data_IF_743678381371
#
_entry.id   IF_743678381371
#
_cell.length_a   1.000
_cell.length_b   1.000
_cell.length_c   1.000
_cell.angle_alpha   90.00
_cell.angle_beta   90.00
_cell.angle_gamma   90.00
#
_symmetry.space_group_name_H-M   'P 1'
#
loop_
_entity.id
_entity.type
_entity.pdbx_description
1 polymer ?
#
# COMPACT_ATOMS: atom_id res chain seq x y z
N UNK A 1 -26.01 -25.45 -58.35
CA UNK A 1 -25.42 -27.01 -57.84
C UNK A 1 -24.49 -26.69 -56.76
N UNK A 2 -24.90 -26.66 -54.95
CA UNK A 2 -23.92 -26.15 -54.08
C UNK A 2 -22.85 -27.26 -53.56
N UNK A 3 -21.75 -26.62 -54.34
CA UNK A 3 -20.40 -27.80 -53.63
C UNK A 3 -20.57 -27.52 -51.99
N UNK A 4 -20.90 -28.20 -51.44
CA UNK A 4 -20.46 -28.26 -50.14
C UNK A 4 -19.13 -28.57 -49.64
N UNK A 5 -18.34 -27.78 -49.50
CA UNK A 5 -16.84 -28.69 -49.50
C UNK A 5 -16.72 -28.71 -48.41
N UNK A 6 -16.92 -30.24 -47.69
CA UNK A 6 -16.82 -31.03 -46.46
C UNK A 6 -15.35 -31.36 -46.65
N UNK A 7 -14.40 -30.31 -45.34
CA UNK A 7 -13.06 -30.22 -45.09
C UNK A 7 -12.78 -32.16 -45.28
N UNK A 8 -11.70 -32.48 -45.50
CA UNK A 8 -10.76 -33.41 -45.62
C UNK A 8 -10.79 -34.07 -43.98
N UNK A 9 -10.63 -35.27 -43.44
CA UNK A 9 -10.82 -35.65 -42.21
C UNK A 9 -9.69 -34.87 -41.29
N UNK A 10 -8.65 -35.16 -42.24
CA UNK A 10 -7.31 -34.64 -41.61
C UNK A 10 -7.69 -32.86 -41.39
N UNK A 11 -8.22 -31.87 -42.13
CA UNK A 11 -8.03 -31.01 -42.17
C UNK A 11 -9.00 -30.44 -40.55
N UNK A 12 -10.25 -31.47 -40.36
CA UNK A 12 -10.53 -31.43 -39.20
C UNK A 12 -10.41 -31.78 -38.17
N UNK A 13 -9.06 -32.54 -37.89
CA UNK A 13 -8.54 -33.15 -36.78
C UNK A 13 -7.51 -32.03 -36.20
N UNK A 14 -7.23 -31.08 -37.22
CA UNK A 14 -5.82 -29.93 -37.07
C UNK A 14 -6.59 -28.75 -37.03
N UNK A 15 -7.90 -28.70 -36.81
CA UNK A 15 -8.83 -27.50 -36.63
C UNK A 15 -9.07 -28.12 -35.11
N UNK A 16 -9.10 -28.79 -34.71
CA UNK A 16 -9.59 -29.53 -33.47
C UNK A 16 -8.32 -29.34 -32.23
N UNK A 17 -7.27 -29.30 -32.86
CA UNK A 17 -6.28 -29.91 -32.09
C UNK A 17 -5.36 -28.19 -32.02
N UNK A 18 -6.11 -27.17 -33.23
CA UNK A 18 -5.46 -25.93 -33.11
C UNK A 18 -6.87 -25.12 -31.80
N UNK A 19 -7.67 -25.43 -31.53
CA UNK A 19 -9.17 -24.92 -30.67
C UNK A 19 -8.56 -25.46 -29.51
N UNK A 20 -7.92 -26.86 -29.81
CA UNK A 20 -7.79 -27.41 -27.79
C UNK A 20 -6.30 -26.76 -27.20
N UNK A 21 -5.24 -26.40 -28.16
CA UNK A 21 -4.19 -25.63 -27.63
C UNK A 21 -4.10 -24.06 -27.42
N UNK A 22 -5.15 -23.46 -28.28
CA UNK A 22 -5.36 -22.44 -27.92
C UNK A 22 -6.31 -22.56 -26.15
N UNK A 23 -7.24 -23.35 -25.89
CA UNK A 23 -8.02 -23.64 -24.85
C UNK A 23 -6.97 -23.77 -24.08
N UNK A 24 -5.57 -24.58 -23.75
CA UNK A 24 -4.54 -24.69 -23.21
C UNK A 24 -3.76 -23.49 -22.92
N UNK A 25 -3.34 -22.63 -24.08
CA UNK A 25 -2.50 -21.05 -24.05
C UNK A 25 -3.57 -20.48 -23.00
N UNK A 26 -5.23 -20.29 -23.27
CA UNK A 26 -5.62 -19.66 -22.93
C UNK A 26 -5.86 -20.07 -20.95
N UNK A 27 -5.72 -21.08 -20.97
CA UNK A 27 -6.16 -21.64 -19.18
C UNK A 27 -4.51 -21.18 -18.58
N UNK A 28 -3.31 -21.77 -19.29
CA UNK A 28 -2.34 -21.00 -18.52
C UNK A 28 -2.46 -19.41 -18.25
N UNK A 29 -3.00 -18.91 -19.32
CA UNK A 29 -2.67 -17.26 -19.18
C UNK A 29 -3.48 -16.79 -18.72
N UNK A 30 -4.54 -17.36 -18.36
CA UNK A 30 -5.96 -16.96 -17.54
C UNK A 30 -6.19 -17.45 -16.00
N UNK A 31 -5.68 -18.33 -15.75
CA UNK A 31 -5.39 -18.92 -14.81
C UNK A 31 -3.91 -19.21 -14.22
N UNK A 32 -3.49 -18.57 -13.19
CA UNK A 32 -2.11 -18.07 -12.88
C UNK A 32 -1.87 -19.20 -11.34
N UNK A 33 -1.32 -20.20 -11.07
CA UNK A 33 -1.13 -20.82 -10.15
C UNK A 33 -0.54 -19.47 -8.80
N UNK A 34 -1.40 -19.31 -7.76
CA UNK A 34 -1.27 -18.56 -6.49
C UNK A 34 -0.16 -19.30 -6.29
N UNK A 35 1.39 -18.59 -5.93
CA UNK A 35 2.10 -19.41 -4.55
C UNK A 35 1.96 -18.48 -3.75
N UNK A 36 1.45 -19.14 -2.23
CA UNK A 36 1.46 -18.60 -0.73
C UNK A 36 2.51 -18.09 -0.13
N UNK A 37 2.70 -17.35 -0.05
CA UNK A 37 4.37 -16.88 0.53
C UNK A 37 4.00 -17.92 2.18
N UNK A 38 5.01 -18.13 2.76
CA UNK A 38 4.83 -18.10 4.41
C UNK A 38 4.05 -17.46 4.95
N UNK A 39 4.01 -16.09 4.65
CA UNK A 39 3.47 -14.84 5.59
C UNK A 39 2.11 -14.35 4.79
N UNK A 40 1.52 -15.16 3.88
CA UNK A 40 0.08 -14.42 3.10
C UNK A 40 -0.76 -14.65 4.05
N UNK A 41 -1.05 -15.56 4.96
CA UNK A 41 -2.24 -15.11 5.61
C UNK A 41 -2.19 -14.27 6.61
N UNK A 42 -1.24 -14.21 7.21
CA UNK A 42 -1.23 -12.60 8.23
C UNK A 42 -0.78 -11.49 7.52
N UNK A 43 -0.36 -11.39 6.10
CA UNK A 43 -0.64 -10.54 5.27
C UNK A 43 -2.00 -10.08 4.33
N UNK A 44 -2.70 -10.96 4.30
CA UNK A 44 -4.03 -11.04 4.05
C UNK A 44 -4.91 -10.59 4.98
N UNK A 45 -5.03 -10.88 6.13
CA UNK A 45 -5.30 -10.53 7.98
C UNK A 45 -5.16 -8.83 7.47
N UNK A 46 -3.66 -8.60 7.75
CA UNK A 46 -3.41 -7.19 7.75
C UNK A 46 -4.00 -6.48 6.64
N UNK A 47 -4.02 -6.98 6.06
CA UNK A 47 -4.84 -6.14 4.19
C UNK A 47 -6.47 -6.36 4.70
N UNK A 48 -6.91 -7.06 4.77
CA UNK A 48 -8.35 -6.95 5.14
C UNK A 48 -8.98 -5.86 6.26
N UNK A 49 -7.72 -6.01 7.33
CA UNK A 49 -8.35 -5.13 8.90
C UNK A 49 -7.73 -3.68 8.27
N UNK A 50 -7.39 -3.50 7.14
CA UNK A 50 -7.12 -2.42 6.75
C UNK A 50 -8.36 -1.98 6.21
N UNK A 51 -8.82 -2.47 5.53
CA UNK A 51 -9.80 -2.52 4.65
C UNK A 51 -11.12 -2.36 5.49
N UNK A 52 -11.08 -3.17 6.45
CA UNK A 52 -12.73 -2.69 7.62
C UNK A 52 -12.15 -1.31 8.20
N UNK A 53 -11.34 -0.56 8.39
CA UNK A 53 -10.40 0.53 8.60
C UNK A 53 -11.35 1.63 8.07
N UNK A 54 -10.33 1.53 6.62
CA UNK A 54 -11.31 2.56 5.59
C UNK A 54 -12.78 2.34 5.52
N UNK A 55 -13.38 1.56 5.31
CA UNK A 55 -14.88 1.29 5.47
C UNK A 55 -15.36 2.05 6.58
N UNK A 56 -14.96 1.56 7.86
CA UNK A 56 -15.07 2.17 9.13
C UNK A 56 -15.34 3.95 9.39
N UNK A 57 -13.98 4.46 8.74
CA UNK A 57 -13.99 5.81 8.58
C UNK A 57 -14.66 6.59 7.34
N UNK A 58 -15.49 6.24 6.38
CA UNK A 58 -16.19 5.83 5.23
C UNK A 58 -17.58 6.34 6.23
N UNK A 59 -17.99 5.11 6.75
CA UNK A 59 -19.11 4.61 7.44
C UNK A 59 -19.46 6.54 8.69
N UNK A 60 -18.32 6.89 9.48
CA UNK A 60 -17.92 7.45 10.50
C UNK A 60 -18.57 8.99 9.80
N UNK A 61 -17.61 9.62 8.82
CA UNK A 61 -17.38 10.43 7.89
C UNK A 61 -19.38 10.43 7.21
N UNK A 62 -19.81 9.60 6.63
CA UNK A 62 -21.09 9.59 6.35
C UNK A 62 -22.35 9.53 7.61
N UNK A 63 -22.09 9.27 8.84
CA UNK A 63 -22.87 9.64 9.98
C UNK A 63 -22.69 10.87 10.40
N UNK A 64 -21.55 11.52 10.05
CA UNK A 64 -21.20 12.75 10.81
C UNK A 64 -22.03 13.67 9.34
N UNK A 65 -23.02 13.16 8.39
CA UNK A 65 -23.26 14.23 7.02
C UNK A 65 -22.26 15.18 6.54
N UNK A 66 -21.30 14.76 6.50
CA UNK A 66 -20.58 14.82 5.80
C UNK A 66 -20.05 14.29 4.48
N UNK A 67 -19.79 14.98 3.21
CA UNK A 67 -19.62 14.92 2.06
C UNK A 67 -18.31 14.14 1.28
N UNK A 68 -18.64 12.95 0.97
CA UNK A 68 -17.06 12.42 0.05
C UNK A 68 -17.04 12.99 -1.65
N UNK A 69 -16.69 13.75 -1.69
CA UNK A 69 -16.69 14.46 -3.11
C UNK A 69 -15.65 13.36 -3.99
N UNK A 70 -16.62 13.11 -4.58
CA UNK A 70 -15.86 11.57 -6.06
C UNK A 70 -15.01 12.06 -6.72
N UNK A 71 -14.81 13.47 -6.89
CA UNK A 71 -13.72 13.92 -7.82
C UNK A 71 -12.40 13.65 -7.30
N UNK A 72 -12.54 13.93 -6.08
CA UNK A 72 -11.21 13.87 -5.28
C UNK A 72 -10.58 12.86 -4.87
N UNK A 73 -12.05 12.11 -4.22
CA UNK A 73 -11.92 11.09 -3.06
C UNK A 73 -12.60 10.03 -4.06
N UNK A 74 -12.18 9.33 -5.46
CA UNK A 74 -12.79 8.12 -6.49
C UNK A 74 -13.20 6.99 -6.19
N UNK A 75 -12.55 6.35 -5.03
CA UNK A 75 -12.71 5.32 -4.41
C UNK A 75 -13.58 5.34 -2.83
N UNK A 76 -14.00 6.46 -2.87
CA UNK A 76 -15.55 6.99 -1.97
C UNK A 76 -14.80 6.43 -0.12
N UNK A 77 -13.60 6.68 0.27
CA UNK A 77 -13.10 6.08 1.35
C UNK A 77 -13.54 7.26 2.49
N UNK A 78 -13.43 8.68 2.12
CA UNK A 78 -13.31 9.56 2.91
C UNK A 78 -11.95 9.85 3.61
N UNK A 79 -10.48 9.43 3.24
CA UNK A 79 -9.62 9.51 3.62
C UNK A 79 -9.10 10.71 2.56
N UNK A 80 -9.42 10.89 1.44
CA UNK A 80 -9.15 11.71 1.06
C UNK A 80 -9.88 13.45 1.31
N UNK A 81 -9.06 14.05 1.98
CA UNK A 81 -9.78 15.33 2.32
C UNK A 81 -9.88 16.49 1.13
N UNK A 82 -10.62 17.82 1.50
CA UNK A 82 -10.57 19.18 0.15
C UNK A 82 -9.10 19.25 -0.40
N UNK A 83 -8.81 19.88 -1.25
CA UNK A 83 -7.87 20.81 -2.23
C UNK A 83 -7.57 21.45 -1.24
N UNK A 84 -8.10 22.51 -0.34
CA UNK A 84 -7.33 23.58 0.38
C UNK A 84 -8.38 23.75 1.82
N UNK A 85 -7.89 23.88 2.73
CA UNK A 85 -8.94 24.29 4.08
C UNK A 85 -8.01 25.05 4.66
N UNK A 86 -8.73 25.43 6.00
CA UNK A 86 -8.08 26.49 7.07
C UNK A 86 -6.62 25.44 7.60
N UNK A 87 -6.95 24.14 7.72
CA UNK A 87 -5.60 23.41 7.84
C UNK A 87 -4.75 22.70 6.86
N UNK A 88 -5.07 23.36 5.84
CA UNK A 88 -4.01 22.98 4.61
C UNK A 88 -2.91 23.45 5.21
N UNK A 89 -1.34 23.03 5.37
CA UNK A 89 0.02 23.10 5.88
C UNK A 89 1.17 23.21 4.44
N UNK A 90 0.77 22.39 3.25
CA UNK A 90 1.08 22.53 1.94
C UNK A 90 0.84 22.15 0.89
N UNK A 91 1.36 22.60 -0.41
CA UNK A 91 1.09 21.20 -1.55
C UNK A 91 0.66 19.94 -1.16
N UNK A 92 -0.15 19.21 -2.38
CA UNK A 92 0.14 18.09 -2.35
C UNK A 92 -0.45 17.65 -3.38
N UNK A 93 0.32 16.22 -4.02
CA UNK A 93 -0.16 15.65 -5.32
C UNK A 93 -1.24 14.68 -4.87
N UNK A 94 -2.83 14.87 -5.45
CA UNK A 94 -3.82 14.12 -5.36
C UNK A 94 -3.82 12.72 -6.06
N UNK A 95 -3.36 12.17 -6.84
CA UNK A 95 -2.81 11.18 -7.44
C UNK A 95 -1.75 10.14 -6.90
N UNK A 96 -1.17 10.77 -5.58
CA UNK A 96 -0.51 10.40 -4.22
C UNK A 96 -0.74 10.18 -3.01
N UNK A 97 -2.22 10.67 -3.02
CA UNK A 97 -3.04 10.13 -1.96
C UNK A 97 -4.06 9.26 -2.50
N UNK A 98 -4.66 9.59 -3.18
CA UNK A 98 -5.30 8.15 -3.79
C UNK A 98 -4.20 7.01 -4.72
N UNK A 99 -2.97 7.07 -4.33
CA UNK A 99 -2.31 5.85 -4.40
C UNK A 99 -1.90 5.17 -2.92
N UNK A 100 -2.25 6.48 -1.92
CA UNK A 100 -2.33 5.36 -1.16
C UNK A 100 -3.61 4.57 -0.59
N UNK A 101 -4.47 4.50 -1.16
CA UNK A 101 -5.70 3.90 -0.61
C UNK A 101 -5.73 2.55 -1.09
N UNK A 102 -5.16 1.65 -0.35
CA UNK A 102 -4.98 0.66 -0.83
C UNK A 102 -4.38 -0.12 0.63
N UNK A 103 -5.41 -1.52 0.60
CA UNK A 103 -5.27 -2.11 1.88
C UNK A 103 -3.67 -2.53 1.70
N UNK A 104 -3.69 -3.53 0.62
CA UNK A 104 -2.20 -4.18 1.24
C UNK A 104 -0.99 -3.38 0.98
N UNK A 105 -0.99 -2.15 1.51
CA UNK A 105 0.23 -1.30 2.08
C UNK A 105 0.59 -2.01 3.55
N UNK A 106 -0.71 -2.14 4.44
CA UNK A 106 -0.41 -3.15 5.44
C UNK A 106 0.61 -4.28 5.15
N UNK A 107 0.41 -4.85 4.53
CA UNK A 107 1.27 -6.33 3.87
C UNK A 107 2.73 -5.44 3.37
N UNK A 108 2.81 -4.41 2.68
CA UNK A 108 4.04 -3.97 2.35
C UNK A 108 4.87 -3.42 3.50
N UNK A 109 4.27 -2.72 4.90
CA UNK A 109 4.89 -2.15 6.28
C UNK A 109 5.58 -3.56 6.58
N UNK A 110 4.67 -4.64 6.73
CA UNK A 110 5.01 -5.96 7.08
C UNK A 110 6.13 -6.48 6.54
N UNK A 111 6.68 -6.43 4.81
CA UNK A 111 7.65 -6.93 4.30
C UNK A 111 8.62 -5.93 4.98
N UNK A 112 8.22 -4.60 4.87
CA UNK A 112 9.42 -3.63 5.14
C UNK A 112 9.85 -3.72 6.71
N UNK A 113 9.23 -4.51 7.59
CA UNK A 113 9.87 -4.45 9.33
C UNK A 113 10.48 -5.88 9.22
N UNK A 114 10.34 -6.53 8.27
CA UNK A 114 10.79 -7.90 8.02
C UNK A 114 12.44 -7.78 7.69
N UNK A 115 12.19 -6.37 6.57
CA UNK A 115 13.66 -6.59 6.18
C UNK A 115 14.22 -5.74 6.74
N UNK A 116 14.21 -4.90 7.78
CA UNK A 116 15.12 -4.49 9.23
C UNK A 116 15.09 -5.13 10.03
N UNK A 117 14.56 -6.51 9.96
CA UNK A 117 14.74 -7.53 10.47
C UNK A 117 14.24 -7.39 11.95
N UNK A 118 12.99 -6.76 12.19
CA UNK A 118 12.30 -6.40 13.19
C UNK A 118 11.61 -8.03 13.47
N UNK A 119 11.24 -7.70 15.05
CA UNK A 119 10.92 -9.50 15.79
C UNK A 119 9.60 -8.79 16.53
N UNK A 120 9.09 -9.53 17.16
CA UNK A 120 7.68 -9.50 17.56
C UNK A 120 8.24 -9.10 19.36
N UNK A 121 7.62 -8.15 19.96
CA UNK A 121 8.07 -7.20 21.13
C UNK A 121 8.80 -5.80 20.90
N UNK A 122 9.38 -5.57 19.33
CA UNK A 122 10.15 -4.57 19.11
C UNK A 122 9.48 -3.37 19.34
N UNK A 123 10.51 -2.48 18.85
CA UNK A 123 9.96 -0.77 19.56
C UNK A 123 10.38 0.01 17.82
N UNK A 124 9.11 0.22 17.28
CA UNK A 124 9.51 0.86 15.99
C UNK A 124 8.88 3.00 16.73
N UNK A 125 10.06 3.54 16.53
CA UNK A 125 9.52 5.08 16.72
C UNK A 125 8.86 5.45 14.75
N UNK A 126 7.91 6.17 15.19
CA UNK A 126 7.37 6.78 14.38
C UNK A 126 6.57 8.39 13.93
N UNK A 127 6.95 9.06 13.00
CA UNK A 127 6.90 10.31 12.52
C UNK A 127 6.01 9.82 11.37
N UNK A 128 5.36 10.39 11.71
CA UNK A 128 3.48 10.16 11.13
C UNK A 128 3.10 11.62 10.94
N UNK A 129 2.00 12.03 9.52
CA UNK A 129 1.72 13.59 9.01
C UNK A 129 0.33 13.17 8.66
N UNK A 130 -1.00 13.79 9.27
CA UNK A 130 -2.10 14.14 8.31
C UNK A 130 -2.20 13.72 7.00
N UNK A 131 -0.99 14.07 6.18
CA UNK A 131 -0.81 14.15 4.87
C UNK A 131 -1.24 13.07 3.85
N UNK A 132 -1.32 11.63 4.74
CA UNK A 132 -1.29 10.28 4.46
C UNK A 132 -2.08 9.39 5.37
N UNK A 133 -3.85 9.50 5.23
CA UNK A 133 -4.27 9.24 6.83
C UNK A 133 -4.36 7.54 6.71
N UNK A 134 -4.54 7.02 5.02
CA UNK A 134 -4.43 5.47 4.80
C UNK A 134 -3.10 4.76 4.76
N UNK A 135 -2.26 5.61 4.86
CA UNK A 135 -0.52 4.99 5.03
C UNK A 135 -0.20 4.56 7.07
N UNK A 136 -0.86 5.77 7.37
CA UNK A 136 -0.51 5.58 8.72
C UNK A 136 -1.67 4.82 9.87
N UNK A 137 -3.17 4.08 9.13
CA UNK A 137 -3.54 3.44 8.76
C UNK A 137 -3.07 2.15 9.13
N UNK A 138 -2.43 1.94 7.45
CA UNK A 138 -1.89 0.79 7.21
C UNK A 138 -0.37 0.28 8.40
N UNK A 139 0.17 1.16 8.30
CA UNK A 139 1.29 0.99 9.31
C UNK A 139 0.93 0.14 10.87
N UNK A 140 0.15 1.12 11.07
CA UNK A 140 -0.64 0.93 12.56
C UNK A 140 -1.32 -0.50 12.46
N UNK A 141 -1.73 -1.17 11.71
CA UNK A 141 -1.94 -2.11 11.71
C UNK A 141 -1.51 -3.36 11.62
N UNK A 142 0.06 -3.08 10.78
CA UNK A 142 0.65 -3.72 10.29
C UNK A 142 1.87 -3.92 11.59
N UNK A 143 1.97 -2.99 12.17
CA UNK A 143 2.92 -3.38 13.72
C UNK A 143 1.71 -3.83 14.39
N UNK A 144 0.34 -3.59 14.60
CA UNK A 144 -0.02 -4.69 15.58
C UNK A 144 -0.27 -6.30 15.34
N UNK A 145 -0.21 -6.46 13.88
CA UNK A 145 -0.27 -7.78 12.94
C UNK A 145 0.75 -8.54 13.36
N UNK A 146 2.63 -7.79 13.62
CA UNK A 146 3.51 -8.18 14.07
C UNK A 146 3.82 -8.16 15.30
N UNK A 147 3.19 -7.49 16.21
CA UNK A 147 3.12 -7.51 17.76
C UNK A 147 3.85 -6.69 17.87
N UNK A 148 4.75 -5.68 17.20
CA UNK A 148 5.30 -4.44 17.55
C UNK A 148 5.00 -3.58 18.25
N UNK A 149 5.96 -3.27 19.45
CA UNK A 149 5.65 -1.64 19.73
C UNK A 149 6.17 -0.44 19.07
N UNK A 150 5.11 0.48 19.01
CA UNK A 150 4.92 1.43 18.04
C UNK A 150 5.01 3.09 19.19
N UNK A 151 5.86 3.67 19.09
CA UNK A 151 5.95 5.00 19.32
C UNK A 151 5.85 5.57 18.75
N UNK A 152 4.55 6.53 18.67
CA UNK A 152 4.41 7.45 17.29
C UNK A 152 4.12 9.33 18.27
N UNK A 153 4.65 10.28 17.06
CA UNK A 153 4.17 11.36 17.00
C UNK A 153 3.66 11.46 15.94
N UNK A 154 2.63 12.11 15.75
CA UNK A 154 1.83 12.44 14.27
C UNK A 154 1.38 13.75 14.77
N UNK A 155 2.01 14.69 13.43
CA UNK A 155 1.51 15.58 13.11
C UNK A 155 0.29 16.24 12.17
N UNK A 156 -0.75 16.77 13.22
CA UNK A 156 -2.23 16.99 13.12
C UNK A 156 -2.65 18.18 11.64
N UNK A 157 -1.84 18.64 10.96
CA UNK A 157 -1.97 19.43 9.86
C UNK A 157 -1.53 18.65 8.62
N UNK A 158 -2.08 18.96 7.89
CA UNK A 158 -1.39 18.03 6.36
C UNK A 158 -1.49 18.80 5.31
N UNK A 159 -0.98 18.27 4.05
CA UNK A 159 -1.01 18.88 2.86
C UNK A 159 -2.31 18.69 2.20
N UNK A 160 -2.62 19.12 1.30
CA UNK A 160 -3.79 19.43 -0.07
C UNK A 160 -3.88 17.57 0.10
N UNK A 161 -5.43 17.47 0.29
CA UNK A 161 -5.91 16.27 -0.12
C UNK A 161 -5.68 14.91 0.85
N UNK A 162 -4.94 15.61 1.98
CA UNK A 162 -4.87 14.52 3.30
C UNK A 162 -6.06 14.95 4.60
N UNK A 163 -5.82 14.90 5.68
CA UNK A 163 -6.81 14.28 6.54
C UNK A 163 -6.71 16.41 6.82
N UNK A 164 -7.36 17.08 6.45
CA UNK A 164 -7.41 18.24 6.07
C UNK A 164 -8.94 18.71 6.25
N UNK A 165 -9.87 17.95 6.60
CA UNK A 165 -10.95 18.13 6.68
C UNK A 165 -10.93 18.89 8.67
N UNK A 166 -11.52 19.94 8.54
CA UNK A 166 -11.60 20.99 9.44
C UNK A 166 -12.12 19.90 10.91
N UNK A 167 -13.40 19.28 10.56
CA UNK A 167 -14.44 18.38 11.33
C UNK A 167 -14.25 17.43 11.22
N UNK A 168 -12.63 16.88 10.47
CA UNK A 168 -12.80 15.14 11.01
C UNK A 168 -11.25 15.16 10.84
N UNK A 169 -10.27 16.01 11.28
CA UNK A 169 -8.61 15.63 11.64
C UNK A 169 -8.43 14.03 12.11
N UNK A 170 -6.95 13.90 11.49
CA UNK A 170 -6.18 12.59 12.06
C UNK A 170 -6.36 12.34 13.65
N UNK A 171 -6.42 13.38 14.22
CA UNK A 171 -6.61 12.99 15.94
C UNK A 171 -8.22 12.06 15.58
N UNK A 172 -9.19 13.19 15.32
CA UNK A 172 -10.49 12.10 15.32
C UNK A 172 -10.58 11.01 14.77
N UNK A 173 -9.62 10.39 13.18
CA UNK A 173 -9.69 9.46 12.63
C UNK A 173 -8.91 7.93 13.90
N UNK A 174 -7.95 8.72 14.29
CA UNK A 174 -7.13 7.93 14.96
C UNK A 174 -7.32 7.18 16.52
N UNK A 175 -7.89 8.13 16.98
CA UNK A 175 -8.88 8.17 18.14
C UNK A 175 -10.41 7.11 17.89
N UNK A 176 -11.14 7.48 16.55
CA UNK A 176 -12.30 6.74 16.60
C UNK A 176 -11.91 5.25 16.42
N UNK A 177 -10.71 4.79 15.47
CA UNK A 177 -10.34 3.87 14.79
C UNK A 177 -9.66 2.72 16.15
N UNK A 178 -9.04 3.51 17.15
CA UNK A 178 -8.52 2.81 18.53
C UNK A 178 -9.54 2.68 19.21
N UNK A 179 -10.85 3.53 19.49
CA UNK A 179 -11.94 2.92 20.28
C UNK A 179 -12.27 1.71 20.06
N UNK A 180 -12.81 1.62 18.47
CA UNK A 180 -13.79 0.43 17.60
C UNK A 180 -12.68 -0.84 17.52
N UNK A 181 -11.35 -0.72 18.32
CA UNK A 181 -10.28 -1.44 18.46
C UNK A 181 -10.00 -1.94 16.97
N UNK A 182 -10.15 -1.37 16.36
CA UNK A 182 -9.33 -1.66 14.62
C UNK A 182 -7.83 -0.85 15.25
N UNK A 183 -7.42 -0.72 15.45
CA UNK A 183 -5.97 -0.48 15.70
C UNK A 183 -5.49 -0.66 17.54
N UNK A 184 -4.89 -1.00 17.83
CA UNK A 184 -4.18 -1.22 19.02
C UNK A 184 -3.37 -0.47 19.75
N UNK A 185 -2.71 0.56 18.55
CA UNK A 185 -2.22 1.28 19.84
C UNK A 185 -2.33 3.05 18.68
N UNK A 186 -1.96 4.04 19.58
CA UNK A 186 -2.91 5.14 19.16
C UNK A 186 -0.89 5.98 19.37
N UNK A 187 -1.08 7.53 18.87
CA UNK A 187 -0.05 8.15 18.98
C UNK A 187 -0.06 9.09 20.31
N UNK A 188 1.59 8.67 20.96
CA UNK A 188 1.65 9.30 22.46
C UNK A 188 2.05 10.62 22.60
N UNK A 189 1.73 11.43 21.41
CA UNK A 189 2.00 12.95 21.17
C UNK A 189 1.63 13.73 19.47
N UNK A 190 0.99 14.73 19.59
CA UNK A 190 0.76 15.50 18.55
C UNK A 190 1.08 16.53 18.63
N UNK A 191 1.23 17.24 16.89
CA UNK A 191 2.35 18.25 16.67
C UNK A 191 1.03 18.71 16.23
N UNK A 192 1.30 20.46 16.05
CA UNK A 192 0.22 20.99 14.74
C UNK A 192 0.71 20.70 13.45
N UNK A 193 2.04 20.20 12.89
CA UNK A 193 2.69 20.14 11.82
C UNK A 193 3.18 21.42 10.97
N UNK A 194 3.56 20.94 9.65
CA UNK A 194 3.80 22.42 8.76
C UNK A 194 4.76 22.75 8.92
N UNK A 195 5.68 24.02 8.86
CA UNK A 195 7.09 24.33 8.96
C UNK A 195 7.55 24.17 10.22
N UNK A 196 8.25 23.09 10.76
CA UNK A 196 9.31 23.17 12.36
C UNK A 196 8.00 23.41 13.11
N UNK A 197 6.66 22.45 12.54
CA UNK A 197 5.96 22.36 13.98
C UNK A 197 4.95 23.58 14.44
N UNK A 198 4.97 24.60 13.85
CA UNK A 198 4.66 26.12 14.10
C UNK A 198 2.98 26.36 13.59
N UNK A 199 3.15 25.27 12.25
CA UNK A 199 1.90 25.41 11.29
C UNK A 199 2.27 27.04 10.41
N UNK A 200 3.50 27.20 10.46
CA UNK A 200 3.60 28.51 9.56
C UNK A 200 3.25 28.24 7.92
N UNK A 201 2.21 29.04 7.89
CA UNK A 201 1.50 29.53 6.72
C UNK A 201 -0.25 28.65 7.09
N UNK A 202 -0.53 28.32 8.46
CA UNK A 202 -2.11 28.14 8.97
C UNK A 202 -2.14 29.52 9.32
N UNK A 203 -3.59 29.95 9.61
CA UNK A 203 -3.95 30.86 10.12
C UNK A 203 -4.41 30.56 11.93
N UNK A 204 -4.41 31.72 12.52
CA UNK A 204 -4.99 31.30 13.59
C UNK A 204 -6.05 30.32 13.70
N UNK A 205 -7.41 30.60 13.26
CA UNK A 205 -8.60 29.61 12.94
C UNK A 205 -8.21 28.12 13.15
N UNK A 206 -7.24 27.74 11.61
CA UNK A 206 -6.53 26.38 11.56
C UNK A 206 -6.06 25.88 12.90
N UNK A 207 -5.09 26.83 13.26
CA UNK A 207 -4.51 26.20 14.36
C UNK A 207 -5.18 26.13 15.70
N UNK A 208 -6.02 26.81 16.12
CA UNK A 208 -7.13 26.63 17.05
C UNK A 208 -8.05 25.60 16.74
N UNK A 209 -8.13 25.07 15.58
CA UNK A 209 -9.11 24.07 15.47
C UNK A 209 -7.70 22.41 15.47
N UNK A 210 -7.27 22.30 15.53
CA UNK A 210 -6.02 21.93 15.22
C UNK A 210 -6.08 21.16 16.91
N UNK A 211 -5.18 22.86 17.34
CA UNK A 211 -5.38 22.12 18.84
C UNK A 211 -6.42 21.64 20.03
N UNK A 212 -7.69 22.11 19.55
CA UNK A 212 -8.82 21.76 20.05
C UNK A 212 -9.38 20.31 19.58
N UNK A 213 -8.74 19.70 18.05
CA UNK A 213 -9.26 18.46 17.83
C UNK A 213 -8.41 17.45 18.52
N UNK A 214 -6.72 17.92 19.00
CA UNK A 214 -5.92 17.27 19.83
C UNK A 214 -6.30 16.84 21.18
N UNK A 215 -6.93 18.31 21.99
CA UNK A 215 -7.00 17.91 23.16
C UNK A 215 -8.45 17.03 23.21
N UNK A 216 -9.61 17.25 22.67
CA UNK A 216 -10.96 16.77 22.60
C UNK A 216 -10.60 14.82 22.29
N UNK A 217 -9.83 14.62 21.12
CA UNK A 217 -9.47 13.28 21.19
C UNK A 217 -8.14 12.73 22.74
N UNK A 218 -8.01 13.40 23.69
CA UNK A 218 -7.35 13.10 24.57
C UNK A 218 -5.56 12.93 24.11
N UNK A 219 -5.09 13.42 23.50
CA UNK A 219 -4.20 13.45 23.14
C UNK A 219 -3.14 14.73 23.82
N UNK A 220 -2.11 13.99 23.90
CA UNK A 220 -0.85 15.37 24.38
C UNK A 220 -0.28 16.08 23.56
N UNK A 221 -0.39 17.25 23.21
CA UNK A 221 0.48 18.29 22.62
C UNK A 221 1.58 18.57 22.95
N UNK A 222 2.39 18.05 21.55
CA UNK A 222 3.65 18.39 21.62
C UNK A 222 4.29 20.20 21.14
N UNK A 223 4.19 21.05 22.17
CA UNK A 223 4.49 22.39 21.81
C UNK A 223 5.90 22.61 21.56
N UNK A 224 5.68 23.22 20.44
CA UNK A 224 7.65 23.52 19.84
C UNK A 224 7.40 25.06 19.47
N UNK A 225 8.22 26.15 20.04
CA UNK A 225 9.26 27.16 20.02
C UNK A 225 9.74 27.57 18.51
N UNK A 226 10.39 26.45 18.26
CA UNK A 226 11.21 26.50 17.25
C UNK A 226 11.50 24.57 16.29
N UNK A 227 12.43 24.59 15.44
CA UNK A 227 12.43 23.67 14.68
C UNK A 227 13.62 23.00 15.78
N UNK A 228 14.54 23.17 15.96
CA UNK A 228 15.42 22.52 16.88
C UNK A 228 14.68 22.10 18.15
N UNK A 229 13.71 22.75 18.99
CA UNK A 229 13.36 22.78 19.95
C UNK A 229 11.94 21.30 19.53
N UNK A 230 11.56 21.43 18.63
CA UNK A 230 10.35 20.02 18.18
C UNK A 230 11.73 19.19 17.95
N UNK A 231 12.74 19.11 17.71
CA UNK A 231 13.75 18.21 17.24
C UNK A 231 13.62 17.29 18.66
N UNK A 232 14.34 18.50 19.40
CA UNK A 232 14.89 17.93 20.67
C UNK A 232 13.95 17.37 21.28
N UNK A 233 12.60 17.91 21.75
CA UNK A 233 11.50 17.25 22.07
C UNK A 233 10.65 15.93 21.61
N UNK A 234 10.55 15.68 20.28
CA UNK A 234 10.71 14.39 19.53
C UNK A 234 12.08 13.42 20.10
N UNK A 235 12.71 13.73 20.11
CA UNK A 235 14.00 12.80 19.67
C UNK A 235 13.78 12.32 21.32
N UNK A 236 13.58 13.46 22.51
CA UNK A 236 13.46 13.20 23.68
C UNK A 236 12.24 11.55 24.32
N UNK A 237 11.24 12.01 23.56
CA UNK A 237 10.18 10.79 23.83
C UNK A 237 10.48 9.74 22.77
N UNK A 238 11.24 9.62 21.79
CA UNK A 238 11.69 8.27 21.00
C UNK A 238 13.10 7.84 22.39
N UNK A 239 13.70 8.33 23.07
CA UNK A 239 14.93 7.96 23.70
C UNK A 239 14.35 7.22 24.82
N UNK A 240 13.22 6.96 25.40
CA UNK A 240 12.46 6.94 26.51
C UNK A 240 12.43 4.46 26.50
N UNK A 241 12.85 4.11 25.30
CA UNK A 241 12.81 3.27 25.06
C UNK A 241 14.10 2.51 23.78
N UNK A 242 14.23 1.33 23.68
CA UNK A 242 15.34 1.01 22.48
C UNK A 242 14.65 0.81 21.07
N UNK A 243 14.70 1.93 20.36
CA UNK A 243 14.26 1.66 19.34
C UNK A 243 15.03 0.75 18.24
N UNK A 244 14.49 0.14 17.81
CA UNK A 244 14.80 -1.02 16.20
C UNK A 244 14.70 -0.29 14.96
N UNK A 245 13.88 0.36 15.15
CA UNK A 245 13.17 0.82 13.70
C UNK A 245 12.66 2.42 13.57
N UNK A 246 13.39 3.43 12.88
CA UNK A 246 12.45 4.85 12.66
C UNK A 246 11.47 4.69 11.49
N UNK A 247 10.49 4.76 11.39
CA UNK A 247 9.48 5.14 10.37
C UNK A 247 8.99 6.31 10.11
N UNK A 248 9.67 7.12 8.82
CA UNK A 248 8.94 8.50 8.35
C UNK A 248 7.74 8.28 6.89
N UNK A 249 6.47 8.54 7.80
CA UNK A 249 5.16 8.67 6.75
C UNK A 249 4.97 10.31 6.24
N UNK A 250 5.41 10.90 5.16
CA UNK A 250 5.12 12.17 5.08
C UNK A 250 6.31 12.89 4.79
N UNK A 251 5.75 14.46 5.10
CA UNK A 251 7.16 15.02 4.91
C UNK A 251 7.50 16.22 6.09
N UNK A 252 7.11 16.10 6.84
CA UNK A 252 7.25 16.90 8.36
C UNK A 252 8.69 17.32 8.34
N UNK A 253 8.62 18.98 8.00
CA UNK A 253 9.68 19.05 8.20
C UNK A 253 11.24 18.81 9.16
N UNK A 254 10.48 18.43 10.80
CA UNK A 254 11.30 18.36 11.90
C UNK A 254 11.49 16.38 11.39
N UNK A 255 10.99 15.79 10.93
CA UNK A 255 11.39 14.27 10.86
C UNK A 255 11.86 14.19 9.56
N UNK A 256 12.00 14.82 8.19
CA UNK A 256 12.70 14.37 7.31
C UNK A 256 13.40 15.56 6.61
N UNK A 257 13.46 16.67 7.48
CA UNK A 257 14.73 18.11 7.10
C UNK A 257 13.98 18.64 6.14
N UNK A 258 14.22 20.05 5.67
CA UNK A 258 14.10 21.25 5.12
C UNK A 258 13.79 20.70 3.51
N UNK A 259 12.73 20.99 2.76
CA UNK A 259 12.61 21.06 0.90
C UNK A 259 13.81 20.91 0.30
N UNK A 260 14.70 21.74 0.90
CA UNK A 260 16.04 21.20 -0.10
C UNK A 260 16.87 20.28 0.11
N UNK A 261 16.25 19.34 1.27
CA UNK A 261 17.58 18.16 1.50
C UNK A 261 16.87 17.01 1.61
N UNK A 262 15.16 17.23 1.25
CA UNK A 262 14.86 16.20 0.62
C UNK A 262 14.50 14.67 -0.20
N UNK A 263 15.26 15.35 -1.20
CA UNK A 263 15.60 14.84 -2.13
C UNK A 263 16.92 14.16 -2.01
N UNK A 264 17.70 14.11 -1.34
CA UNK A 264 18.80 13.26 -1.03
C UNK A 264 18.64 12.40 0.15
N UNK A 265 17.65 12.33 0.65
CA UNK A 265 16.83 11.22 1.68
C UNK A 265 16.85 9.96 0.57
N UNK A 266 17.50 8.84 1.02
CA UNK A 266 17.52 7.43 0.34
C UNK A 266 15.28 7.63 0.92
N UNK A 267 14.93 6.09 -0.08
CA UNK A 267 13.69 5.76 0.39
C UNK A 267 13.82 4.54 0.02
N UNK A 268 12.69 4.34 0.92
CA UNK A 268 12.47 2.89 1.68
C UNK A 268 13.54 2.44 3.11
N UNK A 269 13.79 1.18 3.21
CA UNK A 269 14.70 0.83 4.28
C UNK A 269 15.90 1.18 3.82
N UNK A 270 16.40 2.00 5.07
CA UNK A 270 17.97 2.52 4.70
C UNK A 270 18.84 1.85 6.35
N UNK A 271 19.49 1.39 5.70
CA UNK A 271 20.37 0.96 7.03
C UNK A 271 21.77 1.81 7.03
N UNK A 272 22.35 1.17 8.45
CA UNK A 272 22.99 2.15 9.03
C UNK A 272 24.38 2.49 8.61
N UNK A 273 24.57 1.99 7.44
CA UNK A 273 26.18 2.32 6.85
C UNK A 273 27.10 3.23 6.59
N UNK A 274 25.85 4.22 6.03
CA UNK A 274 26.53 4.92 5.02
C UNK A 274 26.82 6.32 5.84
N UNK A 275 27.42 7.23 4.75
CA UNK A 275 27.49 8.77 4.94
C UNK A 275 27.00 9.85 5.19
N UNK A 276 26.25 10.09 6.56
CA UNK A 276 24.66 10.95 6.41
C UNK A 276 25.20 12.59 7.02
N UNK A 277 26.04 12.78 6.44
CA UNK A 277 26.80 14.00 7.15
C UNK A 277 26.00 15.01 6.42
N UNK A 278 25.68 14.83 4.82
CA UNK A 278 25.00 16.02 4.00
C UNK A 278 23.40 15.62 4.08
N UNK A 279 22.88 14.69 4.97
CA UNK A 279 21.64 15.04 5.17
C UNK A 279 21.37 16.02 5.86
N UNK A 280 19.91 16.80 5.88
CA UNK A 280 19.86 18.36 7.06
C UNK A 280 19.47 17.56 8.13
N UNK A 281 19.37 18.04 8.99
CA UNK A 281 19.11 17.44 9.92
C UNK A 281 17.40 17.62 10.57
N UNK A 282 17.07 16.77 11.20
CA UNK A 282 15.93 15.56 11.29
C UNK A 282 15.66 14.41 11.98
N UNK A 283 14.81 14.25 12.59
CA UNK A 283 14.65 12.85 13.47
C UNK A 283 15.37 11.61 12.77
N UNK A 284 15.29 11.59 11.42
CA UNK A 284 15.11 10.66 10.46
C UNK A 284 17.37 10.64 10.59
N UNK A 285 17.82 11.59 10.18
CA UNK A 285 18.95 11.83 10.67
C UNK A 285 20.08 11.27 11.83
N UNK A 286 19.01 11.88 13.08
CA UNK A 286 19.51 11.09 14.21
C UNK A 286 19.50 9.88 14.69
N UNK A 287 18.38 9.15 13.93
CA UNK A 287 18.32 7.98 14.19
C UNK A 287 19.26 7.14 13.19
N UNK A 288 19.72 7.36 11.99
CA UNK A 288 21.12 7.07 11.15
C UNK A 288 22.33 7.09 11.68
N UNK A 289 22.12 8.35 12.74
CA UNK A 289 23.78 8.43 13.06
C UNK A 289 23.73 7.53 14.38
N UNK A 290 22.69 7.28 15.19
CA UNK A 290 22.76 6.14 15.91
C UNK A 290 22.64 4.84 15.81
N UNK A 291 23.04 4.41 14.47
CA UNK A 291 23.07 2.94 13.73
C UNK A 291 21.76 1.95 13.76
N UNK A 292 20.44 3.36 14.04
CA UNK A 292 19.09 2.33 13.86
C UNK A 292 18.45 2.95 12.31
N UNK A 293 18.23 1.62 11.65
CA UNK A 293 18.24 1.72 10.36
C UNK A 293 16.20 2.79 10.44
N UNK A 294 16.57 3.36 9.23
CA UNK A 294 15.10 4.29 8.98
C UNK A 294 14.40 3.66 7.66
N UNK A 295 12.95 3.26 7.67
CA UNK A 295 12.16 3.49 6.78
C UNK A 295 11.54 5.54 6.10
N UNK A 296 12.47 5.24 5.28
CA UNK A 296 11.11 6.53 4.60
C UNK A 296 10.37 6.32 3.75
N UNK A 297 9.21 6.62 4.09
CA UNK A 297 8.22 6.22 2.95
C UNK A 297 7.63 7.14 2.03
N UNK A 298 8.01 7.10 1.01
CA UNK A 298 7.80 8.00 -0.05
C UNK A 298 7.89 7.78 -1.37
N UNK A 299 7.08 8.26 -2.64
CA UNK A 299 7.18 7.88 -3.82
C UNK A 299 5.82 6.82 -3.86
N UNK A 300 4.81 7.06 -3.03
CA UNK A 300 3.56 6.58 -3.31
C UNK A 300 3.24 5.51 -4.01
N UNK A 301 3.40 6.72 -5.46
CA UNK A 301 2.45 5.96 -6.94
C UNK A 301 3.73 5.06 -7.47
N UNK A 302 5.39 5.23 -6.73
CA UNK A 302 5.90 4.07 -7.39
C UNK A 302 5.67 2.75 -6.70
N UNK A 303 5.60 2.93 -5.76
CA UNK A 303 5.29 1.56 -4.80
C UNK A 303 4.02 1.11 -4.99
N UNK A 304 2.80 1.88 -5.46
CA UNK A 304 1.88 1.11 -5.70
C UNK A 304 1.76 0.49 -7.09
N UNK A 305 2.67 1.30 -8.12
CA UNK A 305 2.83 0.44 -9.51
C UNK A 305 3.89 -0.87 -9.05
N UNK A 306 4.58 -0.29 -8.37
CA UNK A 306 5.53 -1.72 -8.11
C UNK A 306 4.88 -3.12 -7.72
N UNK A 307 3.69 -2.77 -7.14
CA UNK A 307 3.20 -3.95 -6.46
C UNK A 307 1.80 -4.10 -6.77
N UNK A 308 1.69 -3.66 -8.15
CA UNK A 308 0.51 -3.66 -9.26
C UNK A 308 -1.12 -3.32 -8.07
N UNK A 309 -0.91 -2.42 -7.10
CA UNK A 309 -2.23 -1.79 -6.10
C UNK A 309 -2.58 -0.87 -7.60
N UNK A 310 -3.92 -1.67 -7.44
CA UNK A 310 -4.64 -1.04 -8.64
C UNK A 310 -6.17 -0.42 -8.10
N UNK A 311 -6.06 0.77 -8.40
CA UNK A 311 -7.46 1.42 -8.06
C UNK A 311 -8.70 1.07 -8.98
N UNK A 312 -9.75 1.40 -8.63
CA UNK A 312 -11.12 1.10 -9.22
C UNK A 312 -12.11 2.55 -9.08
N UNK A 313 -12.20 3.66 -9.42
CA UNK A 313 -13.28 4.30 -9.08
C UNK A 313 -14.95 3.65 -8.35
N UNK A 314 -14.90 4.69 -7.26
CA UNK A 314 -16.58 4.16 -6.90
C UNK A 314 -16.86 2.82 -6.00
N UNK A 315 -15.23 2.35 -5.54
CA UNK A 315 -15.11 1.36 -4.14
C UNK A 315 -13.15 1.66 -4.02
N UNK A 316 -13.63 0.67 -2.54
CA UNK A 316 -11.84 0.50 -1.82
C UNK A 316 -11.66 -0.49 -2.66
N UNK A 317 -10.39 -0.29 -3.15
CA UNK A 317 -9.87 -1.73 -3.09
C UNK A 317 -9.85 -3.10 -2.59
N UNK A 318 -10.06 -4.22 -3.27
CA UNK A 318 -10.11 -5.43 -2.38
C UNK A 318 -8.93 -5.66 -1.67
N UNK A 319 -8.87 -6.53 -0.61
CA UNK A 319 -7.77 -6.99 0.26
C UNK A 319 -7.09 -7.99 -0.63
N UNK A 320 -5.70 -8.28 -0.97
CA UNK A 320 -4.98 -9.12 -1.37
C UNK A 320 -4.95 -9.31 -3.20
N UNK A 321 -5.25 -8.17 -3.38
CA UNK A 321 -5.32 -7.51 -4.95
C UNK A 321 -4.25 -7.31 -5.68
N UNK A 322 -2.74 -6.94 -4.66
CA UNK A 322 -1.32 -6.70 -5.19
C UNK A 322 -1.06 -8.36 -5.14
N UNK A 323 -0.02 -7.78 -5.80
CA UNK A 323 1.03 -8.88 -5.93
C UNK A 323 1.72 -9.04 -4.41
N UNK A 324 1.84 -8.51 -3.54
CA UNK A 324 2.51 -8.73 -2.19
C UNK A 324 1.94 -10.03 -1.60
N UNK A 325 0.98 -10.25 -1.65
CA UNK A 325 0.27 -11.27 -0.37
C UNK A 325 0.25 -12.75 -1.32
N UNK A 326 -0.36 -12.77 -3.07
CA UNK A 326 -0.69 -13.71 -3.66
C UNK A 326 0.64 -13.49 -5.25
N UNK A 327 1.98 -13.85 -5.11
CA UNK A 327 2.81 -13.99 -5.98
C UNK A 327 1.54 -14.85 -7.45
N UNK A 328 1.33 -14.54 -8.53
CA UNK A 328 0.81 -15.28 -9.88
C UNK A 328 1.67 -15.44 -10.73
N UNK A 329 2.31 -16.65 -10.48
CA UNK A 329 2.77 -17.22 -10.75
C UNK A 329 2.39 -18.29 -12.08
N UNK A 330 3.22 -18.53 -13.54
CA UNK A 330 2.83 -19.13 -14.31
C UNK A 330 3.16 -20.74 -13.81
N UNK A 331 1.87 -21.47 -13.78
CA UNK A 331 2.17 -23.41 -12.78
C UNK A 331 2.85 -23.80 -14.24
N UNK A 332 3.91 -23.72 -13.99
CA UNK A 332 5.21 -24.75 -14.99
C UNK A 332 4.26 -25.84 -15.08
N UNK A 333 4.04 -26.66 -14.12
CA UNK A 333 3.69 -28.24 -13.88
C UNK A 333 2.75 -28.15 -14.67
N UNK A 334 1.35 -27.57 -14.81
CA UNK A 334 0.51 -27.07 -15.60
C UNK A 334 0.47 -27.40 -17.00
N UNK A 335 1.65 -26.10 -17.45
CA UNK A 335 2.44 -26.04 -18.46
C UNK A 335 2.56 -26.84 -19.09
N UNK A 336 3.36 -27.87 -18.79
CA UNK A 336 4.27 -29.22 -18.62
C UNK A 336 3.26 -30.32 -18.98
N UNK A 337 1.94 -30.53 -18.25
CA UNK A 337 0.50 -31.34 -18.48
C UNK A 337 0.52 -31.33 -19.68
N UNK A 338 -0.32 -30.18 -19.89
CA UNK A 338 -0.88 -28.92 -21.30
C UNK A 338 0.01 -29.75 -22.37
N UNK A 339 1.28 -29.80 -22.55
CA UNK A 339 2.49 -30.18 -23.40
C UNK A 339 2.53 -31.14 -23.56
N UNK A 340 2.28 -32.03 -22.89
CA UNK A 340 2.49 -33.57 -22.93
C UNK A 340 0.81 -33.96 -23.74
N UNK A 341 0.04 -33.67 -22.95
CA UNK A 341 -1.35 -34.21 -23.56
C UNK A 341 -1.49 -34.04 -25.08
N UNK A 342 -0.57 -32.74 -25.30
CA UNK A 342 -0.78 -32.07 -27.05
C UNK A 342 -0.13 -32.88 -27.50
N UNK A 343 0.88 -33.52 -26.92
CA UNK A 343 2.26 -34.29 -27.74
C UNK A 343 0.87 -35.72 -28.29
N UNK A 344 0.95 -36.18 -26.55
CA UNK A 344 -0.22 -37.69 -27.13
C UNK A 344 -1.36 -37.34 -28.13
N UNK A 345 -1.88 -36.84 -28.12
CA UNK A 345 -2.75 -35.91 -28.83
C UNK A 345 -2.78 -36.06 -30.30
N UNK A 346 -1.50 -35.37 -30.40
CA UNK A 346 -0.97 -35.35 -31.71
C UNK A 346 -0.55 -36.44 -32.42
N UNK A 347 0.14 -37.72 -31.49
CA UNK A 347 0.30 -38.95 -32.00
C UNK A 347 -1.04 -39.67 -32.17
N UNK A 348 -1.99 -39.17 -31.48
CA UNK A 348 -3.10 -40.28 -31.38
C UNK A 348 -3.40 -39.74 -33.12
N UNK A 349 -3.98 -38.68 -33.16
CA UNK A 349 -4.48 -37.89 -34.56
C UNK A 349 -3.71 -38.32 -35.88
N UNK A 350 -2.45 -38.37 -35.99
CA UNK A 350 -1.28 -38.42 -36.75
C UNK A 350 -1.43 -40.26 -37.13
N UNK A 351 -1.35 -41.19 -36.31
CA UNK A 351 -1.88 -42.41 -36.40
C UNK A 351 -2.99 -42.58 -37.40
N UNK A 352 -4.00 -41.60 -37.19
CA UNK A 352 -5.36 -42.20 -37.61
C UNK A 352 -5.50 -41.63 -39.11
N UNK A 353 -4.58 -40.51 -39.21
CA UNK A 353 -4.21 -39.70 -40.31
C UNK A 353 -3.62 -40.58 -41.81
N UNK A 354 -2.74 -41.16 -41.31
CA UNK A 354 -1.80 -42.08 -41.65
C UNK A 354 -2.81 -43.08 -42.48
N UNK A 355 -3.16 -43.90 -41.57
CA UNK A 355 -4.29 -44.91 -41.97
C UNK A 355 -5.42 -44.55 -42.45
N UNK A 356 -6.07 -43.27 -42.53
CA UNK A 356 -7.42 -42.68 -43.40
C UNK A 356 -6.94 -42.53 -45.17
N UNK A 357 -5.80 -42.12 -45.02
CA UNK A 357 -4.97 -41.58 -46.56
C UNK A 357 -4.88 -43.41 -47.35
N UNK A 358 -4.40 -44.01 -46.34
CA UNK A 358 -4.08 -45.15 -47.07
C UNK A 358 -5.47 -46.58 -47.74
N UNK A 359 -6.56 -45.84 -47.20
CA UNK A 359 -7.69 -46.46 -47.54
C UNK A 359 -8.36 -46.23 -48.62
N UNK A 360 -8.33 -44.87 -49.13
CA UNK A 360 -8.66 -44.01 -50.41
C UNK A 360 -7.86 -44.41 -51.40
N UNK A 361 -6.25 -45.16 -51.15
CA UNK A 361 -5.63 -45.67 -52.27
C UNK A 361 -6.09 -47.16 -52.97
N UNK A 362 -6.19 -47.63 -52.31
CA UNK A 362 -6.71 -49.00 -52.27
C UNK A 362 -7.99 -49.28 -52.87
N UNK A 363 -8.75 -48.09 -53.10
CA UNK A 363 -10.15 -48.37 -53.70
C UNK A 363 -10.25 -48.27 -55.31
N UNK A 364 -8.83 -48.26 -55.89
CA UNK A 364 -9.41 -47.99 -57.60
C UNK A 364 -7.99 -49.02 -58.17
N UNK A 365 -9.24 -50.43 -58.12
CA UNK A 365 -9.05 -51.41 -59.45
C UNK A 365 -10.47 -52.14 -59.77
N UNK A 366 -11.15 -51.19 -60.23
CA UNK A 366 -11.87 -52.44 -61.69
C UNK A 366 -13.16 -51.20 -62.22
#
# INVERSE_FOLDING_TARGET
MKTRFLPKRSSISVYVLSLISLIFAGWIEFIPSTVSTADADRKMQASQRTYDAFNKIREKILSQNLTIDPQTDSSDTGLIGPDISSVTSSAGKLSSKLASIHPDFAAWFMDQFRQAGLEEGDTVAVGMSGSFPALNIALLIAADKMQLNVISIASVSSSQYGANRPEFLWPDMERYLYLEKIILRKSVYMSIGGVSDAGIGIGKEGKDLILASIRKNGYTFLSADSFEDSLVKRWNVYQEGRVFLYVNIGGGTVSSGTSLGKKKIPKGVVLSGGEFSELPDSILKSFLRTKVPVLHVSGIESISNQFKMRYSPGRIPLPGSSDLIFQKKRNRWLSGCFWILLLVLIWKFSAWITLSDQKEENTISL
#
